data_IF_572310608098
#
_entry.id   IF_572310608098
#
_cell.length_a   1.000
_cell.length_b   1.000
_cell.length_c   1.000
_cell.angle_alpha   90.00
_cell.angle_beta   90.00
_cell.angle_gamma   90.00
#
_symmetry.space_group_name_H-M   'P 1'
#
loop_
_entity.id
_entity.type
_entity.pdbx_description
1 polymer ?
#
# COMPACT_ATOMS: atom_id res chain seq x y z
N UNK A 1 -14.85 -27.86 54.45
CA UNK A 1 -13.44 -27.34 54.37
C UNK A 1 -13.69 -27.39 52.72
N UNK A 2 -13.82 -26.70 51.91
CA UNK A 2 -13.98 -25.33 51.57
C UNK A 2 -12.22 -24.98 51.14
N UNK A 3 -11.89 -24.93 50.31
CA UNK A 3 -10.64 -24.00 49.55
C UNK A 3 -11.50 -23.00 48.70
N UNK A 4 -11.13 -21.86 49.03
CA UNK A 4 -11.42 -20.66 48.05
C UNK A 4 -10.59 -20.19 47.38
N UNK A 5 -11.16 -19.55 46.59
CA UNK A 5 -9.85 -18.49 45.30
C UNK A 5 -9.34 -19.08 44.18
N UNK A 6 -8.79 -18.51 43.24
CA UNK A 6 -9.69 -16.91 43.04
C UNK A 6 -10.12 -16.64 41.35
N UNK A 7 -10.74 -16.23 41.10
CA UNK A 7 -11.13 -15.16 39.77
C UNK A 7 -10.30 -14.51 39.07
N UNK A 8 -9.44 -14.97 38.44
CA UNK A 8 -9.03 -13.66 37.72
C UNK A 8 -8.80 -12.97 36.30
N UNK A 9 -9.84 -12.53 35.84
CA UNK A 9 -9.37 -11.65 34.98
C UNK A 9 -9.03 -12.02 33.30
N UNK A 10 -9.79 -12.15 32.45
CA UNK A 10 -9.61 -11.10 31.32
C UNK A 10 -8.61 -10.83 30.57
N UNK A 11 -7.57 -11.72 30.13
CA UNK A 11 -6.99 -11.57 29.38
C UNK A 11 -7.17 -12.17 27.98
N UNK A 12 -8.09 -11.31 27.29
CA UNK A 12 -8.54 -11.11 26.04
C UNK A 12 -7.61 -10.63 25.41
N UNK A 13 -6.33 -11.72 24.68
CA UNK A 13 -5.34 -11.32 24.24
C UNK A 13 -5.85 -11.91 22.80
N UNK A 14 -6.53 -10.21 22.20
CA UNK A 14 -6.72 -9.78 21.12
C UNK A 14 -5.44 -9.95 19.93
N UNK A 15 -5.34 -11.20 19.25
CA UNK A 15 -4.97 -11.44 18.30
C UNK A 15 -5.57 -10.89 16.92
N UNK A 16 -4.56 -9.79 16.61
CA UNK A 16 -5.55 -9.40 15.44
C UNK A 16 -5.13 -10.41 14.68
N UNK A 17 -6.16 -11.83 14.24
CA UNK A 17 -5.79 -12.50 13.26
C UNK A 17 -6.07 -11.16 12.04
N UNK A 18 -5.28 -11.33 11.26
CA UNK A 18 -5.19 -10.14 10.23
C UNK A 18 -6.23 -10.93 9.22
N UNK A 19 -7.33 -10.61 9.07
CA UNK A 19 -8.39 -11.42 8.83
C UNK A 19 -8.84 -11.45 7.46
N UNK A 20 -8.73 -12.55 6.98
CA UNK A 20 -8.68 -12.53 5.09
C UNK A 20 -7.18 -11.58 4.39
N UNK A 21 -7.18 -11.88 3.57
CA UNK A 21 -6.56 -11.11 2.60
C UNK A 21 -7.11 -9.79 2.08
N UNK A 22 -6.64 -8.53 2.60
CA UNK A 22 -7.85 -7.50 2.54
C UNK A 22 -7.87 -7.15 1.26
N UNK A 23 -8.54 -8.15 0.56
CA UNK A 23 -9.49 -7.70 -0.42
C UNK A 23 -9.90 -6.56 -1.00
N UNK A 24 -10.01 -5.23 -0.61
CA UNK A 24 -10.50 -4.43 -0.72
C UNK A 24 -9.71 -3.33 -1.94
N UNK A 25 -10.24 -3.93 -2.92
CA UNK A 25 -9.34 -2.93 -4.49
C UNK A 25 -9.86 -1.51 -4.65
N UNK A 26 -8.92 -0.79 -5.11
CA UNK A 26 -8.93 0.59 -5.25
C UNK A 26 -9.30 0.61 -7.21
N UNK A 27 -10.55 1.24 -7.33
CA UNK A 27 -10.73 1.30 -9.02
C UNK A 27 -10.77 2.98 -9.50
N UNK A 28 -10.06 3.16 -10.55
CA UNK A 28 -10.41 4.55 -11.43
C UNK A 28 -10.39 4.36 -12.39
N UNK A 29 -11.43 5.17 -12.93
CA UNK A 29 -12.08 4.80 -14.27
C UNK A 29 -12.07 6.11 -14.69
N UNK A 30 -11.46 6.33 -16.28
CA UNK A 30 -11.45 8.04 -17.30
C UNK A 30 -11.67 7.33 -18.75
N UNK A 31 -12.52 7.35 -19.18
CA UNK A 31 -13.04 7.16 -20.78
C UNK A 31 -12.21 5.38 -20.59
N UNK A 32 -11.55 5.23 -21.77
CA UNK A 32 -11.70 3.73 -22.18
C UNK A 32 -10.14 3.18 -20.91
N UNK A 33 -9.81 4.11 -20.50
CA UNK A 33 -8.81 3.74 -19.27
C UNK A 33 -9.01 3.65 -17.98
N UNK A 34 -9.23 2.14 -17.32
CA UNK A 34 -8.85 1.83 -15.85
C UNK A 34 -8.30 1.29 -15.26
N UNK A 35 -8.07 1.60 -13.61
CA UNK A 35 -7.19 0.99 -13.48
C UNK A 35 -7.74 0.57 -11.94
N UNK A 36 -6.85 -1.11 -11.56
CA UNK A 36 -7.31 -1.52 -10.36
C UNK A 36 -6.63 -1.61 -9.24
N UNK A 37 -6.14 -1.09 -8.14
CA UNK A 37 -4.84 -1.14 -7.13
C UNK A 37 -5.25 -1.67 -6.11
N UNK A 38 -4.66 -2.41 -5.17
CA UNK A 38 -4.68 -2.70 -3.64
C UNK A 38 -5.16 -1.49 -2.99
N UNK A 39 -5.50 -1.53 -1.68
CA UNK A 39 -5.26 -0.22 -0.87
C UNK A 39 -4.01 0.43 -0.83
N UNK A 40 -3.27 0.09 -1.04
CA UNK A 40 -1.65 1.09 -0.76
C UNK A 40 -1.52 1.57 -2.43
N UNK A 41 -1.89 1.31 -3.22
CA UNK A 41 -2.09 1.45 -4.77
C UNK A 41 -1.28 1.20 -5.56
N UNK A 42 -0.52 -0.42 -4.80
CA UNK A 42 -0.05 -1.17 -5.34
C UNK A 42 -1.00 -2.10 -6.51
N UNK A 43 -0.44 -2.80 -7.69
CA UNK A 43 -0.64 -3.66 -8.62
C UNK A 43 0.07 -5.14 -8.25
N UNK A 44 -0.56 -6.02 -7.66
CA UNK A 44 0.47 -7.43 -7.48
C UNK A 44 -0.12 -8.03 -8.18
N UNK A 45 0.00 -9.05 -9.31
CA UNK A 45 -0.05 -10.23 -10.01
C UNK A 45 1.23 -11.71 -9.25
N UNK A 46 0.24 -12.72 -9.14
CA UNK A 46 -0.86 -13.24 -9.10
C UNK A 46 -1.43 -12.24 -7.83
N UNK A 47 -2.85 -11.73 -7.94
CA UNK A 47 -4.17 -11.37 -6.54
C UNK A 47 -5.35 -12.32 -7.12
N UNK A 48 -5.78 -12.34 -6.06
CA UNK A 48 -7.73 -13.34 -6.64
C UNK A 48 -8.06 -12.29 -7.00
N UNK A 49 -8.21 -11.13 -7.11
CA UNK A 49 -9.03 -10.42 -7.95
C UNK A 49 -8.04 -9.38 -9.18
N UNK A 50 -7.97 -9.62 -10.24
CA UNK A 50 -7.84 -9.17 -11.47
C UNK A 50 -7.23 -7.14 -11.37
N UNK A 51 -5.50 -7.28 -10.88
CA UNK A 51 -5.12 -5.67 -10.33
C UNK A 51 -4.63 -5.71 -11.77
N UNK A 52 -4.53 -4.02 -12.20
CA UNK A 52 -3.86 -3.46 -13.52
C UNK A 52 -4.10 -2.16 -13.82
N UNK A 53 -3.48 -1.88 -15.19
CA UNK A 53 -3.76 -1.06 -15.88
C UNK A 53 -4.66 -1.46 -17.16
N UNK A 54 -5.85 -1.08 -17.77
CA UNK A 54 -6.88 -1.75 -18.45
C UNK A 54 -6.90 -1.08 -19.33
N UNK A 55 -6.69 -0.38 -20.86
CA UNK A 55 -6.81 0.21 -21.76
C UNK A 55 -7.83 -0.56 -23.11
N UNK A 56 -8.83 -0.13 -23.14
CA UNK A 56 -9.85 -0.95 -24.03
C UNK A 56 -9.78 -2.41 -23.72
N UNK A 57 -10.55 -2.48 -22.67
CA UNK A 57 -10.57 -3.96 -22.04
C UNK A 57 -9.24 -5.05 -21.96
N UNK A 58 -7.63 -4.38 -22.53
CA UNK A 58 -6.76 -5.07 -22.49
C UNK A 58 -5.97 -4.70 -20.65
N UNK A 59 -4.92 -5.82 -20.53
CA UNK A 59 -4.53 -5.46 -19.26
C UNK A 59 -2.71 -4.56 -19.89
N UNK A 60 -2.34 -3.46 -19.49
CA UNK A 60 -1.48 -3.04 -20.35
C UNK A 60 0.17 -3.11 -18.91
N UNK A 61 -0.86 -2.96 -17.72
CA UNK A 61 0.36 -3.10 -16.74
C UNK A 61 0.10 -3.78 -15.62
N UNK A 62 0.37 -4.99 -15.06
CA UNK A 62 0.15 -6.02 -14.58
C UNK A 62 1.12 -6.56 -12.93
N UNK A 63 1.88 -5.36 -13.07
CA UNK A 63 2.61 -5.00 -12.06
C UNK A 63 2.95 -3.76 -11.40
N UNK A 64 2.98 -3.03 -10.29
CA UNK A 64 2.87 -1.79 -9.99
C UNK A 64 3.30 -1.73 -8.34
N UNK A 65 4.60 -1.78 -8.15
CA UNK A 65 4.68 -1.97 -6.55
C UNK A 65 5.82 -0.99 -6.36
N UNK A 66 5.60 -0.60 -4.88
CA UNK A 66 6.50 0.31 -4.45
C UNK A 66 6.96 0.02 -3.02
N UNK A 67 8.07 -0.10 -2.92
CA UNK A 67 8.82 -0.76 -1.81
C UNK A 67 9.93 0.50 -0.91
N UNK A 68 9.99 0.61 0.31
CA UNK A 68 11.30 1.12 0.81
C UNK A 68 12.16 0.13 1.04
N UNK A 69 13.56 -0.18 0.17
CA UNK A 69 14.28 -1.19 -0.17
C UNK A 69 13.52 -2.29 -0.46
N UNK A 70 13.39 -3.54 0.67
CA UNK A 70 12.86 -4.82 0.36
C UNK A 70 11.42 -5.18 1.50
N UNK A 71 11.63 -3.70 1.68
CA UNK A 71 10.20 -3.63 2.98
C UNK A 71 8.86 -3.44 2.62
N UNK A 72 7.89 -3.82 2.57
CA UNK A 72 6.46 -3.29 2.24
C UNK A 72 5.96 -1.77 3.11
N UNK A 73 5.47 -0.65 2.42
CA UNK A 73 4.92 0.40 3.19
C UNK A 73 4.19 -0.05 4.06
N UNK A 74 3.63 1.21 5.19
CA UNK A 74 2.08 0.44 5.99
C UNK A 74 1.36 1.47 5.93
N UNK A 75 -0.20 0.99 5.38
CA UNK A 75 -0.88 1.72 5.19
C UNK A 75 -1.64 2.47 6.05
N UNK A 76 -1.94 3.69 6.67
CA UNK A 76 -2.41 4.81 7.38
C UNK A 76 -3.56 4.95 6.96
N UNK A 77 -3.97 5.05 5.39
CA UNK A 77 -5.31 5.24 5.05
C UNK A 77 -5.10 5.39 3.45
N UNK A 78 -6.15 5.15 2.83
CA UNK A 78 -6.25 5.30 1.52
C UNK A 78 -8.01 6.05 0.93
N UNK A 79 -7.96 7.00 -0.26
CA UNK A 79 -8.61 7.13 -0.82
C UNK A 79 -9.12 7.14 -1.80
N UNK A 80 -10.39 7.20 -2.71
CA UNK A 80 -10.81 7.56 -4.02
C UNK A 80 -11.79 9.22 -4.30
N UNK A 81 -10.82 10.05 -5.02
CA UNK A 81 -12.28 11.07 -5.31
C UNK A 81 -13.51 10.83 -5.51
N UNK A 82 -14.33 11.90 -5.74
CA UNK A 82 -16.01 11.18 -6.27
C UNK A 82 -15.91 11.25 -7.48
N UNK A 83 -15.02 11.88 -8.14
CA UNK A 83 -15.03 11.62 -9.61
C UNK A 83 -14.46 10.33 -10.28
N UNK A 84 -13.81 9.31 -9.27
CA UNK A 84 -12.80 8.18 -9.54
C UNK A 84 -11.65 8.60 -10.43
N UNK A 85 -11.21 9.25 -10.63
CA UNK A 85 -9.74 9.58 -11.49
C UNK A 85 -8.59 9.67 -10.65
N UNK A 86 -9.24 9.90 -9.18
CA UNK A 86 -7.81 10.29 -7.82
C UNK A 86 -7.69 9.51 -7.34
N UNK A 87 -6.80 8.32 -7.06
CA UNK A 87 -6.49 7.70 -6.23
C UNK A 87 -5.12 8.02 -5.18
N UNK A 88 -5.47 8.17 -3.59
CA UNK A 88 -4.09 9.11 -2.69
C UNK A 88 -3.98 7.80 -1.77
N UNK A 89 -2.71 7.72 -1.01
CA UNK A 89 -2.99 6.49 -0.10
C UNK A 89 -1.87 7.38 1.09
N UNK A 90 -2.13 7.35 2.13
CA UNK A 90 -1.22 8.14 3.23
C UNK A 90 -0.48 6.38 3.69
N UNK A 91 1.09 6.48 3.44
CA UNK A 91 1.84 5.44 3.73
C UNK A 91 2.98 5.53 4.99
N UNK A 92 3.51 4.64 5.47
CA UNK A 92 4.46 4.66 6.44
C UNK A 92 5.27 4.04 6.24
N UNK A 93 7.15 4.16 7.12
CA UNK A 93 7.75 2.80 6.88
C UNK A 93 7.71 1.90 8.09
N UNK A 94 7.58 0.80 7.80
CA UNK A 94 7.66 -0.48 9.20
C UNK A 94 9.38 0.13 9.62
N UNK A 95 9.53 -0.42 10.90
CA UNK A 95 11.34 -0.03 11.50
C UNK A 95 11.65 -0.83 10.60
N UNK A 96 12.90 -0.31 9.91
CA UNK A 96 13.46 -0.76 8.53
C UNK A 96 15.30 -0.17 9.52
N UNK A 97 16.31 -0.92 9.05
CA UNK A 97 17.53 -0.89 8.82
C UNK A 97 18.16 -0.05 7.49
N UNK A 98 19.05 0.68 7.32
CA UNK A 98 18.92 1.61 5.97
C UNK A 98 20.77 0.90 5.77
N UNK A 99 21.07 1.34 4.95
CA UNK A 99 21.94 0.95 4.05
C UNK A 99 23.01 1.33 4.51
N UNK A 100 23.49 2.18 5.41
CA UNK A 100 24.30 2.81 6.50
C UNK A 100 24.28 2.16 8.06
N UNK A 101 23.45 1.08 7.71
CA UNK A 101 23.21 0.49 8.77
C UNK A 101 22.45 1.12 10.26
N UNK A 102 21.95 2.52 9.80
CA UNK A 102 21.12 3.01 11.22
C UNK A 102 19.55 2.69 11.26
N UNK A 103 18.83 2.66 11.63
CA UNK A 103 17.28 1.68 12.83
C UNK A 103 16.52 2.85 12.01
N UNK A 104 15.72 3.18 11.36
CA UNK A 104 14.67 4.51 11.40
C UNK A 104 13.75 3.60 12.21
N UNK A 105 13.13 4.33 12.71
CA UNK A 105 11.83 4.13 13.86
C UNK A 105 10.71 3.88 12.82
N UNK A 106 10.11 2.67 13.53
CA UNK A 106 9.06 2.47 12.33
C UNK A 106 7.70 4.01 12.48
N UNK A 107 6.94 4.81 11.86
CA UNK A 107 6.66 5.47 11.75
C UNK A 107 7.47 7.08 11.63
N UNK A 108 8.13 7.01 11.13
CA UNK A 108 9.17 8.08 10.82
C UNK A 108 9.63 8.76 9.38
N UNK A 109 9.12 7.99 8.91
CA UNK A 109 9.12 8.76 7.35
C UNK A 109 7.08 8.04 7.03
N UNK A 110 6.79 9.79 6.11
CA UNK A 110 5.74 9.26 5.77
C UNK A 110 5.42 9.60 3.87
N UNK A 111 5.04 9.15 3.47
CA UNK A 111 4.90 8.95 1.84
C UNK A 111 3.25 9.08 1.95
N UNK A 112 3.10 10.04 0.76
CA UNK A 112 1.73 10.28 0.10
C UNK A 112 2.11 9.35 -1.29
N UNK A 113 1.62 8.61 -1.75
CA UNK A 113 1.56 8.11 -2.71
C UNK A 113 -0.26 8.84 -3.60
N UNK A 114 -0.03 9.08 -5.17
CA UNK A 114 -1.36 9.59 -5.58
C UNK A 114 -1.16 8.83 -7.32
N UNK A 115 -2.09 8.66 -7.70
CA UNK A 115 -2.58 8.20 -8.87
C UNK A 115 -3.86 8.88 -9.46
N UNK A 116 -3.34 9.48 -10.73
CA UNK A 116 -4.40 10.41 -11.81
C UNK A 116 -4.62 9.32 -13.24
N UNK A 117 -6.02 9.00 -13.44
CA UNK A 117 -6.13 9.06 -15.35
C UNK A 117 -6.68 10.08 -15.38
N UNK A 118 -5.68 10.93 -16.28
CA UNK A 118 -6.13 11.64 -17.75
C UNK A 118 -5.71 11.58 -18.82
N UNK A 119 -6.39 11.48 -19.84
CA UNK A 119 -6.02 11.74 -21.34
C UNK A 119 -5.21 10.18 -21.59
N UNK A 120 -6.07 9.32 -21.39
CA UNK A 120 -5.23 7.76 -21.85
C UNK A 120 -3.98 7.65 -20.74
N UNK A 121 -3.66 8.52 -19.86
CA UNK A 121 -2.51 8.32 -18.99
C UNK A 121 -2.49 7.73 -17.57
N UNK A 122 -2.44 7.34 -16.99
CA UNK A 122 -1.98 6.90 -15.68
C UNK A 122 -0.58 7.65 -14.83
N UNK A 123 -0.84 8.84 -14.18
CA UNK A 123 0.31 9.24 -13.64
C UNK A 123 0.12 9.20 -12.26
N UNK A 124 1.56 8.76 -11.79
CA UNK A 124 2.31 8.18 -9.98
C UNK A 124 3.04 9.60 -9.76
N UNK A 125 2.54 9.97 -8.22
CA UNK A 125 3.23 10.84 -7.93
C UNK A 125 3.56 9.98 -6.02
N UNK A 126 4.77 10.41 -5.85
CA UNK A 126 5.34 9.64 -4.38
C UNK A 126 5.84 11.18 -3.95
N UNK A 127 5.46 11.27 -2.65
CA UNK A 127 5.83 12.38 -2.06
C UNK A 127 6.73 12.01 -0.67
N UNK A 128 7.37 12.32 -0.13
CA UNK A 128 8.36 11.59 1.14
C UNK A 128 8.90 12.58 1.87
N UNK A 129 8.33 12.52 3.21
CA UNK A 129 8.24 13.46 4.50
C UNK A 129 9.15 12.66 5.66
N UNK A 130 10.14 13.28 5.99
CA UNK A 130 10.68 12.90 6.77
C UNK A 130 10.64 13.12 8.39
N UNK A 131 9.94 12.84 9.12
CA UNK A 131 9.84 13.05 10.51
C UNK A 131 10.79 12.86 11.42
N UNK A 132 11.51 12.05 11.21
CA UNK A 132 13.00 11.82 12.45
C UNK A 132 13.88 13.05 12.41
N UNK A 133 14.49 13.16 13.54
CA UNK A 133 15.60 14.30 14.02
C UNK A 133 16.32 13.94 13.12
N UNK A 134 16.77 13.48 12.40
CA UNK A 134 18.05 12.97 11.72
C UNK A 134 18.17 13.43 9.93
N UNK A 135 19.70 13.07 9.59
CA UNK A 135 19.21 13.05 8.09
C UNK A 135 19.40 11.20 7.64
N UNK A 136 18.27 11.04 6.61
CA UNK A 136 17.95 9.68 6.38
C UNK A 136 18.18 9.41 4.70
N UNK A 137 19.37 8.41 4.53
CA UNK A 137 19.48 8.17 3.17
C UNK A 137 18.25 6.58 2.91
N UNK A 138 17.20 6.88 1.96
CA UNK A 138 16.30 5.81 2.04
C UNK A 138 16.65 5.13 0.46
N UNK A 139 16.23 4.06 -0.07
CA UNK A 139 16.08 2.91 -1.28
C UNK A 139 14.64 3.18 -1.47
N UNK A 140 14.25 4.13 -2.56
CA UNK A 140 12.90 3.83 -3.24
C UNK A 140 13.05 2.43 -4.24
N UNK A 141 11.99 1.82 -4.37
CA UNK A 141 12.31 0.70 -5.49
C UNK A 141 10.71 0.97 -5.90
N UNK A 142 10.39 0.70 -7.20
CA UNK A 142 9.41 0.38 -8.08
C UNK A 142 9.56 -0.77 -9.08
N UNK A 143 8.87 -1.29 -9.17
CA UNK A 143 8.85 -2.26 -9.68
C UNK A 143 7.18 -2.35 -10.60
N UNK A 144 8.12 -2.78 -11.99
CA UNK A 144 6.90 -2.29 -13.51
C UNK A 144 7.17 -3.89 -13.88
N UNK A 145 5.73 -4.48 -14.11
CA UNK A 145 5.58 -5.19 -15.25
C UNK A 145 4.46 -5.16 -16.20
N UNK A 146 4.37 -5.67 -17.07
CA UNK A 146 3.57 -5.85 -18.65
C UNK A 146 3.19 -6.90 -18.96
N UNK A 147 1.83 -7.33 -19.38
CA UNK A 147 1.63 -8.49 -19.64
C UNK A 147 0.74 -8.82 -21.03
N UNK A 148 0.23 -6.95 -21.40
CA UNK A 148 -0.79 -7.62 -22.36
C UNK A 148 -1.64 -8.84 -22.73
N UNK A 149 -2.31 -8.75 -21.77
CA UNK A 149 -3.30 -9.82 -21.40
C UNK A 149 -4.98 -9.84 -21.05
N UNK A 150 -5.81 -10.28 -22.05
CA UNK A 150 -7.43 -10.41 -21.91
C UNK A 150 -8.04 -9.99 -21.35
#
# INVERSE_FOLDING_TARGET
MSFDAVENENQYYVRAQSSLPDTQTKVLMAGDLFAVFDRQGDVRTPSFIEQGLFYKEMRHLSRLVLRLKDQVLLLLSSSVRMDNAVFTADLTNPAVRLTDQREVRRGALHFLRSSLLWGNTCSQQIQVQNYDHQVVTIELVLELESDFAD
#
